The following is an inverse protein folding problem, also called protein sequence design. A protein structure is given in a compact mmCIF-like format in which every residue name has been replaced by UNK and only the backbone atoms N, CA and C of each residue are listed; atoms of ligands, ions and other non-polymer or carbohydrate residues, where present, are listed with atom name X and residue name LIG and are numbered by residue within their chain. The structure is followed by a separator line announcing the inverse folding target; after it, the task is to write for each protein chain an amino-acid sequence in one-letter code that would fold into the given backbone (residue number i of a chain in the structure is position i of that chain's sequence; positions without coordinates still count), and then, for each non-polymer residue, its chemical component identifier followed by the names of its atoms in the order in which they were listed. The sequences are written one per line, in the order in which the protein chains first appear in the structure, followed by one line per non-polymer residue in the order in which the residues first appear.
data_IF_584451335288
#
_entry.id   IF_584451335288
#
_cell.length_a   1.000
_cell.length_b   1.000
_cell.length_c   1.000
_cell.angle_alpha   90.00
_cell.angle_beta   90.00
_cell.angle_gamma   90.00
#
_symmetry.space_group_name_H-M   'P 1'
#
loop_
_entity.id
_entity.type
_entity.pdbx_description
1 polymer ?
#
# COMPACT_ATOMS: atom_id res chain seq x y z
N UNK A 1 -15.43 8.30 -6.47
CA UNK A 1 -16.16 7.31 -6.34
C UNK A 1 -16.46 6.50 -8.31
N UNK A 2 -17.33 7.49 -8.76
CA UNK A 2 -17.85 7.17 -10.33
C UNK A 2 -16.53 7.28 -11.30
N UNK A 3 -15.38 8.01 -10.80
CA UNK A 3 -14.54 7.99 -12.14
C UNK A 3 -13.95 7.14 -12.42
N UNK A 4 -13.26 6.21 -11.39
CA UNK A 4 -12.22 5.21 -11.73
C UNK A 4 -12.97 3.84 -12.66
N UNK A 5 -14.32 3.45 -12.41
CA UNK A 5 -14.59 2.90 -13.45
C UNK A 5 -14.84 3.04 -14.60
N UNK A 6 -15.09 4.48 -14.82
CA UNK A 6 -15.40 5.06 -16.01
C UNK A 6 -14.02 4.56 -16.53
N UNK A 7 -13.15 5.31 -16.23
CA UNK A 7 -11.34 5.39 -16.35
C UNK A 7 -11.19 3.68 -16.53
N UNK A 8 -11.63 2.65 -16.34
CA UNK A 8 -11.07 1.66 -16.47
C UNK A 8 -11.91 1.32 -17.80
N UNK A 9 -13.15 1.68 -17.78
CA UNK A 9 -13.56 1.27 -19.45
C UNK A 9 -12.88 2.08 -20.76
N UNK A 10 -12.00 3.36 -20.25
CA UNK A 10 -11.86 4.24 -21.16
C UNK A 10 -10.55 3.28 -21.88
N UNK A 11 -9.75 1.90 -20.91
CA UNK A 11 -8.54 1.28 -21.25
C UNK A 11 -9.25 0.30 -22.50
N UNK A 12 -10.15 -0.17 -22.45
CA UNK A 12 -10.56 -1.33 -23.06
C UNK A 12 -11.06 -0.28 -24.59
N UNK A 13 -11.03 0.72 -24.76
CA UNK A 13 -11.15 1.93 -26.34
C UNK A 13 -10.01 1.95 -26.51
N UNK A 14 -9.18 2.23 -25.91
CA UNK A 14 -7.66 2.35 -26.43
C UNK A 14 -7.43 1.52 -27.48
N UNK A 15 -7.42 2.00 -28.74
CA UNK A 15 -7.12 2.09 -29.95
C UNK A 15 -6.30 2.55 -30.91
N UNK A 16 -4.95 3.15 -29.96
CA UNK A 16 -3.67 3.10 -30.21
C UNK A 16 -2.93 3.35 -28.73
N UNK A 17 -1.43 3.36 -28.94
CA UNK A 17 -0.87 3.55 -27.99
C UNK A 17 -0.26 5.07 -26.69
N UNK A 18 -1.30 6.28 -28.11
CA UNK A 18 -0.81 7.12 -27.13
C UNK A 18 -2.12 7.62 -26.43
N UNK A 19 -3.43 6.86 -27.11
CA UNK A 19 -4.74 6.62 -26.35
C UNK A 19 -4.60 6.22 -25.05
N UNK A 20 -4.05 5.18 -25.01
CA UNK A 20 -3.84 3.84 -23.81
C UNK A 20 -3.19 4.50 -23.41
N UNK A 21 -1.78 5.55 -23.52
CA UNK A 21 -1.08 5.68 -22.44
C UNK A 21 -2.49 7.11 -21.58
N UNK A 22 -2.98 8.17 -22.34
CA UNK A 22 -3.80 8.93 -21.97
C UNK A 22 -4.75 8.09 -21.02
N UNK A 23 -5.51 7.74 -21.40
CA UNK A 23 -6.21 6.35 -20.56
C UNK A 23 -5.99 6.09 -19.32
N UNK A 24 -4.26 5.45 -19.45
CA UNK A 24 -3.66 4.74 -18.20
C UNK A 24 -3.43 6.29 -17.12
N UNK A 25 -3.36 7.28 -17.91
CA UNK A 25 -3.06 8.62 -16.44
C UNK A 25 -4.22 8.87 -15.91
N UNK A 26 -4.71 8.59 -16.86
CA UNK A 26 -6.63 9.46 -16.33
C UNK A 26 -7.22 8.12 -15.54
N UNK A 27 -6.86 6.99 -15.54
CA UNK A 27 -7.39 5.91 -14.44
C UNK A 27 -6.75 6.12 -13.16
N UNK A 28 -5.01 6.01 -13.08
CA UNK A 28 -3.90 6.37 -12.36
C UNK A 28 -4.18 7.70 -11.45
N UNK A 29 -4.55 8.82 -11.89
CA UNK A 29 -5.21 9.94 -11.52
C UNK A 29 -7.00 9.06 -10.88
N UNK A 30 -7.62 9.10 -11.17
CA UNK A 30 -9.36 8.90 -10.67
C UNK A 30 -8.84 7.82 -9.74
N UNK A 31 -8.04 6.45 -9.62
CA UNK A 31 -7.53 5.65 -8.43
C UNK A 31 -7.22 6.06 -7.46
N UNK A 32 -6.23 7.47 -7.12
CA UNK A 32 -5.71 8.41 -6.42
C UNK A 32 -6.68 8.98 -5.67
N UNK A 33 -7.35 9.61 -6.80
CA UNK A 33 -8.54 10.10 -6.08
C UNK A 33 -9.60 9.39 -4.88
N UNK A 34 -9.83 8.14 -5.65
CA UNK A 34 -10.51 7.17 -4.98
C UNK A 34 -9.86 6.88 -3.42
N UNK A 35 -8.50 6.54 -3.65
CA UNK A 35 -7.59 6.37 -2.61
C UNK A 35 -7.77 7.17 -1.59
N UNK A 36 -7.47 8.56 -1.32
CA UNK A 36 -7.61 9.15 -0.55
C UNK A 36 -8.72 9.41 -0.17
N UNK A 37 -9.95 9.74 -0.95
CA UNK A 37 -11.52 9.86 -0.57
C UNK A 37 -11.71 8.10 0.30
N UNK A 38 -11.41 7.26 0.10
CA UNK A 38 -11.36 5.84 0.90
C UNK A 38 -10.96 5.54 2.47
N UNK A 39 -9.39 6.30 2.13
CA UNK A 39 -8.76 6.60 3.15
C UNK A 39 -9.15 7.87 4.18
N UNK A 40 -9.70 8.76 4.02
CA UNK A 40 -10.61 9.54 4.93
C UNK A 40 -11.93 9.17 4.95
N UNK A 41 -12.97 7.95 4.57
CA UNK A 41 -13.63 8.05 4.83
C UNK A 41 -13.37 6.65 6.15
N UNK A 42 -12.68 6.17 6.36
CA UNK A 42 -11.78 5.27 6.45
C UNK A 42 -11.67 5.80 8.14
N UNK A 43 -11.06 6.57 8.10
CA UNK A 43 -10.14 6.95 9.25
C UNK A 43 -11.46 8.07 10.08
N UNK A 44 -12.72 8.43 9.36
CA UNK A 44 -13.80 8.95 9.64
C UNK A 44 -14.77 8.11 10.94
N UNK A 45 -14.35 6.92 10.01
CA UNK A 45 -14.86 5.47 10.39
C UNK A 45 -14.44 5.13 11.92
N UNK A 46 -12.93 4.98 11.83
CA UNK A 46 -12.04 4.38 12.82
C UNK A 46 -12.85 5.44 14.03
N UNK A 47 -12.57 6.77 13.52
CA UNK A 47 -12.44 7.59 14.73
C UNK A 47 -13.62 7.50 15.53
N UNK A 48 -14.84 7.19 14.81
CA UNK A 48 -16.29 7.03 15.65
C UNK A 48 -16.44 5.32 16.42
N UNK A 49 -15.40 4.82 15.69
CA UNK A 49 -15.63 3.12 16.58
C UNK A 49 -14.80 3.29 17.49
N UNK A 50 -13.59 4.05 17.89
CA UNK A 50 -12.99 4.20 18.99
C UNK A 50 -11.45 3.35 19.53
N UNK A 51 -11.51 2.58 17.99
CA UNK A 51 -10.03 1.74 18.19
C UNK A 51 -9.84 1.52 16.46
N UNK A 52 -8.45 0.95 16.64
CA UNK A 52 -7.68 0.39 15.29
C UNK A 52 -8.65 -0.40 14.25
N UNK A 53 -9.16 0.33 13.36
CA UNK A 53 -9.56 -0.73 11.69
C UNK A 53 -8.92 -0.56 10.87
N UNK A 54 -7.95 0.39 10.92
CA UNK A 54 -7.34 0.67 9.41
C UNK A 54 -7.10 -0.25 8.49
N UNK A 55 -6.31 -1.47 9.42
CA UNK A 55 -5.49 -2.58 8.73
C UNK A 55 -6.77 -3.28 8.37
N UNK A 56 -7.84 -3.34 8.66
CA UNK A 56 -8.79 -4.34 7.98
C UNK A 56 -9.40 -3.46 7.03
N UNK A 57 -9.64 -2.55 6.77
CA UNK A 57 -9.97 -2.08 5.86
C UNK A 57 -8.62 -2.40 4.60
N UNK A 58 -7.40 -1.90 4.63
CA UNK A 58 -6.32 -2.54 3.87
C UNK A 58 -6.36 -3.61 3.37
N UNK A 59 -6.91 -4.59 4.21
CA UNK A 59 -7.01 -6.07 4.38
C UNK A 59 -8.15 -6.66 3.47
N UNK A 60 -9.00 -6.29 3.56
CA UNK A 60 -10.04 -6.05 2.79
C UNK A 60 -10.27 -5.44 1.10
N UNK A 61 -9.43 -4.40 1.06
CA UNK A 61 -9.01 -3.97 -0.50
C UNK A 61 -7.99 -5.15 -1.14
N UNK A 62 -6.96 -5.89 -0.24
CA UNK A 62 -6.17 -7.12 -0.55
C UNK A 62 -6.94 -8.50 -1.08
N UNK A 63 -8.06 -8.76 -0.11
CA UNK A 63 -8.80 -9.56 -0.73
C UNK A 63 -9.77 -9.28 -1.87
N UNK A 64 -9.86 -8.03 -1.78
CA UNK A 64 -10.50 -7.82 -2.95
C UNK A 64 -9.81 -7.83 -4.21
N UNK A 65 -8.19 -7.92 -4.13
CA UNK A 65 -7.18 -7.81 -5.09
C UNK A 65 -7.02 -9.36 -5.38
N UNK A 66 -7.28 -10.13 -4.82
CA UNK A 66 -7.62 -11.97 -5.06
C UNK A 66 -8.86 -12.04 -5.54
N UNK A 67 -9.97 -11.42 -5.25
CA UNK A 67 -11.00 -11.49 -6.20
C UNK A 67 -10.88 -11.21 -7.17
N UNK A 68 -10.45 -10.28 -7.64
CA UNK A 68 -9.88 -9.66 -9.18
C UNK A 68 -9.26 -11.04 -9.94
N UNK A 69 -7.86 -11.01 -9.37
CA UNK A 69 -6.97 -12.01 -9.91
C UNK A 69 -7.89 -13.64 -10.47
N UNK A 70 -8.65 -13.72 -8.96
CA UNK A 70 -8.95 -15.07 -9.57
C UNK A 70 -10.51 -15.16 -10.89
N UNK A 71 -11.47 -13.83 -10.55
CA UNK A 71 -12.24 -13.16 -11.68
C UNK A 71 -11.64 -13.13 -12.72
N UNK A 72 -10.48 -12.71 -12.71
CA UNK A 72 -9.65 -12.68 -14.43
C UNK A 72 -8.98 -14.12 -14.71
N UNK A 73 -8.63 -14.94 -14.06
CA UNK A 73 -7.93 -16.30 -14.24
C UNK A 73 -9.03 -16.99 -14.74
N UNK A 74 -10.16 -16.92 -14.33
CA UNK A 74 -11.81 -17.24 -15.29
C UNK A 74 -11.84 -17.02 -16.31
N UNK A 75 -12.23 -15.57 -16.14
CA UNK A 75 -12.63 -14.82 -17.84
C UNK A 75 -11.93 -15.19 -19.23
N UNK A 76 -10.52 -14.92 -18.94
CA UNK A 76 -9.56 -14.45 -19.92
C UNK A 76 -9.41 -15.60 -20.92
N UNK A 77 -9.37 -17.04 -20.23
CA UNK A 77 -9.58 -18.32 -20.70
C UNK A 77 -10.66 -18.74 -21.83
N UNK A 78 -11.81 -17.90 -21.32
CA UNK A 78 -13.15 -17.76 -22.16
C UNK A 78 -13.04 -17.05 -22.96
N UNK A 79 -12.04 -16.24 -23.66
CA UNK A 79 -11.58 -15.42 -24.65
C UNK A 79 -12.85 -14.29 -24.65
N UNK A 80 -13.32 -14.28 -23.74
CA UNK A 80 -14.22 -12.37 -23.01
C UNK A 80 -13.11 -11.53 -23.18
N UNK A 81 -13.63 -10.43 -24.15
CA UNK A 81 -12.85 -9.16 -24.48
C UNK A 81 -12.75 -8.41 -23.53
N UNK A 82 -11.85 -7.66 -23.22
CA UNK A 82 -11.49 -6.74 -22.28
C UNK A 82 -12.81 -5.77 -21.98
N UNK A 83 -13.39 -4.96 -23.13
CA UNK A 83 -15.11 -4.14 -22.94
C UNK A 83 -15.78 -4.87 -22.48
N UNK A 84 -16.64 -5.90 -22.45
CA UNK A 84 -17.95 -6.62 -22.26
C UNK A 84 -17.16 -6.59 -20.78
N UNK A 85 -15.85 -7.39 -20.47
CA UNK A 85 -15.50 -7.46 -19.02
C UNK A 85 -15.59 -6.07 -18.16
N UNK A 86 -14.78 -5.28 -18.66
CA UNK A 86 -14.74 -3.93 -18.00
C UNK A 86 -16.27 -3.67 -17.85
N UNK A 87 -17.22 -3.34 -18.82
CA UNK A 87 -18.31 -2.83 -18.42
C UNK A 87 -19.34 -3.63 -17.69
N UNK A 88 -18.85 -4.59 -17.83
CA UNK A 88 -19.86 -5.68 -16.24
C UNK A 88 -19.31 -4.42 -14.99
N UNK A 89 -18.20 -5.20 -14.69
CA UNK A 89 -17.29 -4.54 -13.87
C UNK A 89 -18.08 -3.24 -13.27
N UNK A 90 -18.16 -2.13 -14.26
CA UNK A 90 -18.46 -0.62 -14.20
C UNK A 90 -19.65 -0.84 -13.36
N UNK A 91 -20.93 -1.72 -13.93
CA UNK A 91 -22.15 -2.40 -14.11
C UNK A 91 -22.36 -2.40 -12.46
N UNK A 92 -21.29 -3.51 -12.12
CA UNK A 92 -21.27 -3.79 -10.57
C UNK A 92 -21.12 -2.74 -9.61
N UNK A 93 -19.98 -1.91 -10.22
CA UNK A 93 -19.50 -0.83 -9.25
C UNK A 93 -20.92 0.32 -8.79
N UNK A 94 -21.35 0.67 -10.26
CA UNK A 94 -22.50 1.25 -9.92
C UNK A 94 -23.30 0.86 -9.28
N UNK A 95 -23.85 -0.30 -9.60
CA UNK A 95 -25.12 -0.75 -8.44
C UNK A 95 -24.81 -0.76 -7.21
N UNK A 96 -23.29 -0.87 -6.78
CA UNK A 96 -22.97 -1.66 -5.72
C UNK A 96 -22.94 0.24 -4.98
N UNK A 97 -22.39 1.10 -5.42
CA UNK A 97 -22.57 2.88 -5.13
C UNK A 97 -23.46 3.42 -4.85
N UNK A 98 -24.49 2.88 -5.60
CA UNK A 98 -26.44 3.08 -5.38
C UNK A 98 -26.60 2.46 -4.42
N UNK A 99 -26.43 1.31 -3.77
CA UNK A 99 -26.96 0.80 -2.91
C UNK A 99 -26.08 0.95 -1.37
N UNK A 100 -25.14 1.47 -1.32
CA UNK A 100 -24.63 1.98 -0.32
C UNK A 100 -24.18 3.95 -0.12
N UNK A 101 -24.78 3.90 -1.02
CA UNK A 101 -24.49 5.62 -0.70
C UNK A 101 -24.48 6.59 0.37
N UNK A 102 -25.96 5.53 0.86
CA UNK A 102 -26.17 5.86 2.37
C UNK A 102 -25.74 5.50 3.62
N UNK A 103 -24.84 4.59 3.28
CA UNK A 103 -23.91 4.31 4.35
C UNK A 103 -22.69 5.06 4.32
N UNK A 104 -22.52 5.75 3.59
CA UNK A 104 -21.07 6.62 3.63
C UNK A 104 -21.99 7.86 4.97
N UNK A 105 -19.98 8.01 5.51
CA UNK A 105 -20.44 9.28 6.41
C UNK A 105 -20.49 10.63 5.91
N UNK A 106 -21.75 11.15 6.41
CA UNK A 106 -22.43 12.57 5.76
C UNK A 106 -20.70 13.73 6.12
N UNK A 107 -21.05 14.60 5.24
CA UNK A 107 -20.14 15.69 5.19
C UNK A 107 -20.15 16.64 6.58
N UNK A 108 -20.78 16.57 7.26
CA UNK A 108 -20.87 17.09 8.59
C UNK A 108 -20.04 16.26 9.61
N UNK A 109 -19.98 15.36 9.63
CA UNK A 109 -19.09 14.34 10.35
C UNK A 109 -17.82 14.48 9.54
N UNK A 110 -17.62 14.71 8.44
CA UNK A 110 -15.93 14.86 8.18
C UNK A 110 -15.55 16.27 7.99
N UNK A 111 -16.50 17.20 8.90
CA UNK A 111 -16.22 18.38 9.25
C UNK A 111 -15.97 19.31 10.65
N UNK A 112 -16.17 18.32 11.37
CA UNK A 112 -15.87 17.94 13.22
C UNK A 112 -14.43 17.92 13.30
N UNK A 113 -13.41 17.43 12.36
CA UNK A 113 -12.33 17.76 12.37
C UNK A 113 -12.04 19.40 11.95
N UNK A 114 -12.35 20.48 12.95
CA UNK A 114 -12.16 21.69 12.81
C UNK A 114 -11.59 22.33 11.15
N UNK A 115 -12.81 22.65 10.66
CA UNK A 115 -12.11 23.50 9.23
C UNK A 115 -11.49 24.50 10.09
N UNK A 116 -10.06 24.65 9.79
CA UNK A 116 -9.08 26.00 10.38
C UNK A 116 -9.73 27.34 9.50
N UNK A 117 -9.69 28.07 10.06
CA UNK A 117 -10.06 29.37 9.58
C UNK A 117 -9.30 30.02 8.88
N UNK A 118 -9.86 30.73 7.68
CA UNK A 118 -9.82 31.23 6.47
C UNK A 118 -8.32 32.21 6.66
N UNK A 119 -7.30 31.44 7.34
CA UNK A 119 -6.16 32.61 7.54
C UNK A 119 -4.88 32.48 6.40
N UNK A 120 -4.24 33.08 5.94
CA UNK A 120 -3.09 33.10 4.50
C UNK A 120 -2.35 31.67 5.39
N UNK A 121 -2.79 30.29 4.76
CA UNK A 121 -1.68 29.31 5.23
C UNK A 121 0.00 29.36 5.13
N UNK A 122 0.92 29.91 6.06
CA UNK A 122 2.11 29.36 5.29
C UNK A 122 2.33 27.84 5.10
N UNK A 123 2.78 27.39 4.04
CA UNK A 123 2.50 25.42 4.25
C UNK A 123 3.94 25.61 4.49
N UNK A 124 4.04 25.50 6.32
CA UNK A 124 5.26 24.94 6.76
C UNK A 124 5.06 23.29 6.52
N UNK A 125 6.53 23.11 6.28
CA UNK A 125 6.53 21.38 6.53
C UNK A 125 6.13 20.93 7.84
N UNK A 126 5.00 19.88 7.91
CA UNK A 126 4.61 19.24 9.62
C UNK A 126 5.82 18.45 9.57
N UNK A 127 6.87 18.16 10.50
CA UNK A 127 7.52 17.52 10.75
C UNK A 127 6.93 16.41 10.93
N UNK A 128 5.32 16.08 11.93
CA UNK A 128 5.15 15.07 12.17
C UNK A 128 4.40 13.98 11.23
N UNK A 129 4.06 15.00 9.87
CA UNK A 129 3.34 14.65 8.92
C UNK A 129 4.61 13.90 7.61
N UNK A 130 5.67 14.72 7.72
CA UNK A 130 6.71 14.59 6.93
C UNK A 130 7.44 13.30 7.79
N UNK A 131 7.74 12.91 8.77
CA UNK A 131 8.15 11.63 9.66
C UNK A 131 7.59 10.20 9.22
N UNK A 132 5.80 10.52 9.05
CA UNK A 132 4.74 10.15 8.78
C UNK A 132 5.17 9.22 7.19
N UNK A 133 5.30 10.27 6.53
CA UNK A 133 5.49 10.14 5.17
C UNK A 133 6.64 9.42 4.37
N UNK A 134 8.02 9.32 5.85
CA UNK A 134 9.14 8.73 5.42
C UNK A 134 9.14 7.44 5.55
N UNK A 135 8.49 7.44 6.59
CA UNK A 135 8.03 5.88 7.51
C UNK A 135 6.90 5.21 6.20
N UNK A 136 6.15 5.51 5.86
CA UNK A 136 5.31 5.25 4.86
C UNK A 136 6.28 5.06 3.62
N UNK A 137 6.67 5.81 2.84
CA UNK A 137 7.63 5.95 1.64
C UNK A 137 8.65 4.78 2.04
N UNK A 138 9.65 3.90 2.64
CA UNK A 138 10.00 3.07 3.32
C UNK A 138 9.35 1.55 2.90
N UNK A 139 8.25 1.69 3.49
CA UNK A 139 7.19 0.78 3.53
C UNK A 139 6.85 0.30 1.82
N UNK A 140 6.32 1.46 1.22
CA UNK A 140 5.99 0.96 0.02
C UNK A 140 7.34 0.76 -0.57
N UNK A 141 8.55 2.13 -0.58
CA UNK A 141 9.33 1.43 -1.23
C UNK A 141 9.78 -0.29 -1.29
N UNK A 142 9.64 -0.92 -0.44
CA UNK A 142 9.92 -2.10 0.03
C UNK A 142 8.71 -3.03 -0.60
N UNK A 143 7.69 -2.73 -1.19
CA UNK A 143 6.24 -3.41 -1.39
C UNK A 143 6.32 -3.47 -2.82
N UNK A 144 7.11 -2.08 -3.57
CA UNK A 144 7.24 -2.05 -4.69
C UNK A 144 8.82 -2.80 -5.23
N UNK A 145 9.50 -2.87 -4.71
CA UNK A 145 10.50 -3.83 -4.52
C UNK A 145 10.03 -5.69 -4.71
N UNK A 146 9.32 -5.73 -3.72
CA UNK A 146 8.63 -7.28 -3.48
C UNK A 146 7.98 -7.57 -4.93
N UNK A 147 7.54 -6.50 -4.84
CA UNK A 147 6.52 -7.00 -6.57
C UNK A 147 7.09 -7.65 -7.99
N UNK A 148 8.19 -6.47 -7.87
CA UNK A 148 8.78 -6.55 -9.24
C UNK A 148 10.17 -7.30 -9.29
N UNK A 149 11.16 -7.43 -8.05
CA UNK A 149 12.24 -8.28 -7.67
C UNK A 149 11.97 -9.59 -7.13
N UNK A 150 10.99 -10.18 -6.31
CA UNK A 150 11.40 -11.34 -5.59
C UNK A 150 11.30 -12.33 -6.09
N UNK A 151 10.44 -12.43 -7.14
CA UNK A 151 10.16 -13.50 -8.35
C UNK A 151 12.21 -13.25 -9.35
N UNK A 152 12.18 -12.05 -9.80
CA UNK A 152 13.57 -12.14 -10.48
C UNK A 152 14.55 -12.68 -9.54
N UNK A 153 14.71 -12.50 -8.02
CA UNK A 153 15.54 -12.89 -6.99
C UNK A 153 15.46 -14.49 -7.01
N UNK A 154 14.65 -14.90 -7.18
CA UNK A 154 14.70 -16.46 -7.16
C UNK A 154 14.51 -17.39 -8.05
N UNK A 155 14.65 -16.82 -9.18
CA UNK A 155 14.81 -17.23 -10.60
C UNK A 155 16.49 -17.34 -10.53
N UNK A 156 17.07 -16.18 -10.15
CA UNK A 156 18.59 -15.59 -10.98
C UNK A 156 19.32 -16.23 -9.17
N UNK A 157 18.92 -15.79 -8.16
CA UNK A 157 19.81 -16.05 -6.97
C UNK A 157 19.83 -17.65 -6.21
N UNK A 158 18.38 -17.90 -5.50
CA UNK A 158 17.59 -18.54 -5.14
C UNK A 158 17.46 -20.09 -6.16
N UNK A 159 17.24 -19.67 -7.30
CA UNK A 159 17.42 -20.98 -8.10
C UNK A 159 16.72 -22.34 -7.85
N UNK A 160 15.47 -22.37 -7.47
CA UNK A 160 14.86 -23.24 -6.57
C UNK A 160 14.26 -24.21 -7.76
N UNK A 161 14.40 -24.11 -8.80
CA UNK A 161 13.49 -25.07 -10.20
C UNK A 161 12.49 -23.81 -10.31
N UNK A 162 11.73 -24.25 -11.68
CA UNK A 162 11.21 -23.53 -12.40
C UNK A 162 9.57 -23.27 -12.01
N UNK A 163 9.05 -24.37 -10.86
CA UNK A 163 7.86 -24.57 -10.25
C UNK A 163 8.15 -23.69 -8.94
N UNK A 164 9.04 -23.45 -8.26
CA UNK A 164 8.87 -22.92 -7.04
C UNK A 164 9.85 -21.02 -6.98
N UNK A 165 10.09 -20.57 -8.44
CA UNK A 165 10.26 -19.18 -8.77
C UNK A 165 9.62 -18.06 -8.17
N UNK A 166 8.12 -18.79 -8.20
CA UNK A 166 6.93 -17.94 -7.77
C UNK A 166 6.88 -17.61 -5.83
N UNK A 167 7.89 -19.28 -5.19
CA UNK A 167 7.32 -19.31 -3.88
C UNK A 167 7.57 -17.89 -2.52
N UNK A 168 8.77 -17.43 -3.12
CA UNK A 168 9.04 -16.14 -2.45
C UNK A 168 8.29 -14.87 -2.30
N UNK A 169 7.34 -14.78 -3.61
CA UNK A 169 6.27 -13.58 -3.90
C UNK A 169 5.37 -14.17 -3.06
N UNK A 170 4.44 -15.14 -3.37
CA UNK A 170 3.58 -15.77 -3.21
C UNK A 170 3.58 -15.64 -1.42
N UNK A 171 4.91 -16.33 -0.69
CA UNK A 171 4.65 -16.43 0.53
C UNK A 171 5.13 -14.62 1.28
N UNK A 172 5.23 -13.91 0.82
CA UNK A 172 5.33 -12.29 0.84
C UNK A 172 3.94 -11.84 0.60
N UNK A 173 3.26 -11.96 -0.14
CA UNK A 173 1.62 -11.61 -0.17
C UNK A 173 1.02 -11.96 0.46
N UNK A 174 1.07 -13.48 0.92
CA UNK A 174 -0.06 -14.24 2.15
C UNK A 174 0.16 -14.01 2.86
N UNK A 175 1.68 -13.40 3.44
CA UNK A 175 1.82 -12.78 4.74
C UNK A 175 1.76 -10.88 5.15
N UNK A 176 1.46 -10.60 3.80
CA UNK A 176 0.92 -9.09 4.35
C UNK A 176 -0.38 -9.01 3.80
N UNK A 177 -0.75 -10.01 3.62
CA UNK A 177 -2.33 -10.31 3.80
C UNK A 177 -2.83 -10.51 5.15
N UNK A 178 -2.41 -11.57 5.56
CA UNK A 178 -1.92 -11.77 6.95
C UNK A 178 -1.85 -10.80 8.18
N UNK A 179 -1.01 -10.41 8.04
CA UNK A 179 -0.57 -9.46 8.71
C UNK A 179 -1.53 -7.97 8.73
N UNK A 180 -2.12 -7.76 7.11
CA UNK A 180 -2.90 -6.38 7.52
C UNK A 180 -4.36 -7.02 8.21
N UNK A 181 -4.77 -8.01 8.00
CA UNK A 181 -5.83 -8.63 9.21
C UNK A 181 -5.46 -8.91 10.76
N UNK A 182 -4.56 -9.47 10.96
CA UNK A 182 -3.96 -9.08 12.46
C UNK A 182 -3.49 -8.31 13.08
N UNK A 183 -3.10 -7.00 12.33
CA UNK A 183 -2.70 -5.77 12.49
C UNK A 183 -3.23 -4.74 13.66
N UNK A 184 -4.66 -4.60 13.21
CA UNK A 184 -5.72 -3.71 14.16
C UNK A 184 -5.66 -4.52 15.51
N UNK A 185 -5.75 -5.87 16.02
CA UNK A 185 -5.71 -6.27 16.67
C UNK A 185 -4.50 -6.18 17.77
N UNK A 186 -2.97 -6.10 17.35
CA UNK A 186 -1.86 -5.83 17.62
C UNK A 186 -2.15 -4.67 18.23
N UNK A 187 -2.34 -3.25 17.29
CA UNK A 187 -2.03 -2.38 17.36
C UNK A 187 -3.47 -2.17 18.75
N UNK A 188 -4.39 -2.31 18.82
CA UNK A 188 -5.26 -2.34 20.10
C UNK A 188 -5.12 -2.77 20.80
N UNK A 189 -3.88 -4.03 20.78
CA UNK A 189 -3.40 -4.45 22.40
C UNK A 189 -1.91 -3.94 22.76
N UNK A 190 -0.83 -3.56 21.47
CA UNK A 190 0.26 -3.12 22.10
C UNK A 190 0.59 -1.46 21.68
N UNK A 191 -0.42 -1.10 21.12
CA UNK A 191 -0.26 0.06 20.60
C UNK A 191 0.66 0.67 19.20
N UNK A 192 0.77 1.53 19.10
CA UNK A 192 0.90 1.55 17.66
C UNK A 192 2.42 1.60 17.56
N UNK A 193 3.19 2.61 18.10
CA UNK A 193 4.59 2.68 18.42
C UNK A 193 5.46 1.11 18.14
N UNK A 194 4.85 -0.01 18.99
CA UNK A 194 5.45 -1.33 19.28
C UNK A 194 5.15 -2.00 17.96
N UNK A 195 4.25 -1.89 17.33
CA UNK A 195 3.32 -2.58 16.54
C UNK A 195 4.64 -1.85 14.69
N UNK A 196 4.28 -0.36 14.85
CA UNK A 196 5.57 0.12 13.35
C UNK A 196 7.23 -0.40 14.04
N UNK A 197 7.63 -0.46 15.27
CA UNK A 197 8.75 -1.19 15.29
C UNK A 197 8.89 -3.06 15.03
N UNK A 198 7.83 -3.63 15.45
CA UNK A 198 7.79 -4.85 15.17
C UNK A 198 7.70 -5.26 13.07
N UNK A 199 7.45 -4.24 12.70
CA UNK A 199 7.29 -4.49 11.24
C UNK A 199 8.33 -3.76 10.70
N UNK A 200 9.54 -2.55 11.16
CA UNK A 200 10.85 -2.64 10.64
C UNK A 200 11.33 -3.55 10.92
N UNK A 201 11.42 -4.20 12.38
CA UNK A 201 11.84 -5.44 12.32
C UNK A 201 11.76 -6.61 11.65
N UNK A 202 10.70 -7.19 11.16
CA UNK A 202 9.80 -7.96 10.58
C UNK A 202 11.02 -7.59 9.18
N UNK A 203 10.82 -6.38 8.16
CA UNK A 203 11.39 -6.17 7.11
C UNK A 203 12.84 -6.21 7.26
N UNK A 204 13.54 -5.91 8.45
CA UNK A 204 14.89 -5.76 7.98
C UNK A 204 15.39 -7.49 8.29
N UNK A 205 14.84 -8.33 9.46
CA UNK A 205 15.72 -9.45 9.90
C UNK A 205 15.05 -10.52 8.77
N UNK A 206 14.17 -9.97 8.14
CA UNK A 206 13.18 -11.18 7.09
C UNK A 206 14.22 -10.75 5.64
N UNK A 207 14.49 -9.77 5.44
CA UNK A 207 14.86 -9.76 4.22
C UNK A 207 16.58 -10.11 4.25
N UNK A 208 17.09 -9.87 5.43
CA UNK A 208 18.39 -9.74 5.89
C UNK A 208 18.69 -11.65 6.11
N UNK A 209 17.74 -12.86 6.39
CA UNK A 209 18.08 -13.76 6.35
C UNK A 209 17.76 -14.23 4.87
N UNK A 210 16.84 -13.66 4.18
CA UNK A 210 16.76 -13.99 2.52
C UNK A 210 18.18 -13.95 2.14
N UNK A 211 18.50 -12.71 2.60
CA UNK A 211 20.05 -12.10 1.39
C UNK A 211 21.15 -13.03 2.18
N UNK A 212 20.95 -13.15 3.17
CA UNK A 212 22.31 -14.21 3.71
C UNK A 212 22.25 -16.00 3.77
N UNK A 213 20.95 -16.26 3.49
CA UNK A 213 20.98 -17.54 3.37
C UNK A 213 19.87 -18.12 2.00
N UNK A 214 20.36 -17.76 0.76
CA UNK A 214 19.54 -17.07 -0.45
C UNK A 214 19.34 -19.13 -0.42
N UNK A 215 18.93 -19.90 0.20
CA UNK A 215 18.64 -21.24 0.08
C UNK A 215 16.99 -20.85 -0.11
N UNK A 216 15.88 -22.11 -0.54
CA UNK A 216 14.62 -21.82 -0.75
C UNK A 216 13.50 -21.78 0.17
N UNK A 217 14.07 -22.50 1.64
CA UNK A 217 13.31 -22.51 2.76
C UNK A 217 13.34 -21.14 3.60
N UNK A 218 14.91 -20.93 3.59
CA UNK A 218 15.30 -19.75 4.27
C UNK A 218 14.71 -17.72 3.51
N UNK A 219 14.95 -18.42 2.15
CA UNK A 219 14.64 -17.16 0.89
C UNK A 219 12.88 -16.66 1.34
N UNK A 220 12.19 -17.97 1.40
CA UNK A 220 10.68 -17.83 1.13
C UNK A 220 10.40 -17.66 2.97
N UNK A 221 11.04 -17.86 3.35
CA UNK A 221 10.50 -17.49 4.92
C UNK A 221 11.34 -15.86 5.52
N UNK A 222 12.03 -15.50 4.91
CA UNK A 222 12.60 -14.25 5.00
C UNK A 222 11.66 -13.32 4.54
N UNK A 223 11.08 -13.75 2.85
CA UNK A 223 10.37 -12.72 2.21
C UNK A 223 8.95 -12.87 3.05
N UNK A 224 8.34 -14.09 3.49
CA UNK A 224 7.42 -14.02 4.15
C UNK A 224 7.03 -12.48 5.45
N UNK A 225 8.27 -12.91 6.34
CA UNK A 225 8.59 -12.08 7.17
C UNK A 225 8.33 -10.73 6.37
N UNK A 226 9.32 -10.32 5.44
CA UNK A 226 9.16 -8.78 5.12
C UNK A 226 7.51 -8.37 4.72
N UNK A 227 7.00 -9.46 4.36
CA UNK A 227 5.31 -9.30 3.84
C UNK A 227 4.45 -8.96 5.01
N UNK A 228 5.09 -9.76 6.10
CA UNK A 228 4.51 -9.51 7.04
C UNK A 228 4.42 -8.14 7.67
N UNK A 229 6.17 -7.78 7.99
CA UNK A 229 6.25 -6.49 8.60
C UNK A 229 5.76 -5.33 7.77
N UNK A 230 5.69 -5.23 6.44
CA UNK A 230 5.38 -3.77 5.81
C UNK A 230 3.79 -3.91 5.73
N UNK A 231 3.05 -5.01 6.29
CA UNK A 231 1.52 -5.14 6.09
C UNK A 231 0.74 -4.33 6.64
N UNK A 232 1.08 -3.32 8.33
CA UNK A 232 1.04 -2.44 8.80
C UNK A 232 0.97 -1.50 8.85
N UNK A 233 2.34 -0.58 8.16
CA UNK A 233 3.64 0.26 8.22
C UNK A 233 1.81 1.65 7.80
N UNK A 234 1.57 1.62 6.28
CA UNK A 234 0.82 2.91 5.34
C UNK A 234 -0.38 2.62 5.97
N UNK A 235 -1.09 2.36 6.45
CA UNK A 235 -2.29 1.85 7.35
C UNK A 235 -2.28 2.71 8.46
N UNK A 236 -1.14 2.29 9.24
CA UNK A 236 -1.14 3.02 10.35
C UNK A 236 -1.09 4.20 10.21
N UNK A 237 0.00 4.59 9.05
CA UNK A 237 0.61 5.62 8.62
C UNK A 237 -0.42 6.68 8.54
N UNK A 238 -1.52 6.33 7.94
CA UNK A 238 -2.72 7.10 6.97
C UNK A 238 -3.60 7.16 8.13
N UNK A 239 -3.87 6.20 9.22
CA UNK A 239 -4.48 6.36 10.23
C UNK A 239 -4.06 7.55 11.32
N UNK A 240 -3.50 7.99 11.41
CA UNK A 240 -1.93 8.81 12.13
C UNK A 240 -2.39 10.19 11.83
N UNK A 241 -1.97 10.32 10.19
CA UNK A 241 -1.75 11.71 9.39
C UNK A 241 -3.63 12.02 9.20
N UNK A 242 -4.32 11.30 9.37
CA UNK A 242 -5.64 11.73 9.25
C UNK A 242 -6.31 12.17 10.54
N UNK A 243 -5.70 11.45 11.50
CA UNK A 243 -5.75 12.14 12.72
C UNK A 243 -4.69 13.64 13.65
N UNK A 244 -4.42 14.00 12.31
CA UNK A 244 -3.79 15.25 12.51
C UNK A 244 -4.72 16.59 12.63
N UNK A 245 -4.33 16.98 13.82
CA UNK A 245 -5.01 18.53 13.96
C UNK A 245 -4.70 19.56 13.42
N UNK A 246 -3.35 19.77 12.60
CA UNK A 246 -3.20 21.11 11.56
C UNK A 246 -3.59 21.32 10.53
N UNK A 247 -3.91 20.06 9.61
CA UNK A 247 -4.44 20.17 8.84
C UNK A 247 -5.88 19.00 8.25
N UNK A 248 -6.38 19.54 6.85
CA UNK A 248 -8.10 18.56 7.04
C UNK A 248 -7.09 16.87 6.85
N UNK A 249 -7.72 16.14 7.39
CA UNK A 249 -7.33 14.69 6.99
C UNK A 249 -7.71 14.16 6.14
N UNK A 250 -8.07 14.55 4.45
CA UNK A 250 -7.77 14.57 2.91
C UNK A 250 -6.32 14.77 2.71
N UNK A 251 -5.95 16.10 3.37
CA UNK A 251 -4.77 16.93 2.93
C UNK A 251 -3.86 16.27 3.51
N UNK A 252 -3.90 15.84 4.84
CA UNK A 252 -2.73 14.58 5.46
C UNK A 252 -2.44 14.00 5.14
N UNK A 253 -3.47 12.79 4.81
CA UNK A 253 -3.42 11.65 3.79
C UNK A 253 -2.59 11.89 2.55
N UNK A 254 -3.18 12.69 1.60
CA UNK A 254 -2.35 13.33 0.29
C UNK A 254 -0.89 13.48 0.66
N UNK A 255 -0.51 14.34 1.43
CA UNK A 255 0.53 14.74 1.50
C UNK A 255 1.78 13.03 2.07
N UNK A 256 0.70 12.56 2.60
CA UNK A 256 1.37 11.11 3.46
C UNK A 256 1.83 10.07 2.06
N UNK A 257 0.34 9.66 1.47
CA UNK A 257 0.64 9.16 0.23
C UNK A 257 1.02 9.13 -1.03
N UNK A 258 1.28 10.74 -1.19
CA UNK A 258 2.06 11.42 -2.26
C UNK A 258 3.58 11.04 -2.48
N UNK A 259 4.15 11.13 -0.68
CA UNK A 259 5.53 10.73 -0.09
C UNK A 259 5.84 9.46 -0.25
N UNK A 260 4.87 8.71 -0.19
CA UNK A 260 4.95 7.11 -0.12
C UNK A 260 4.52 6.30 -1.31
N UNK A 261 3.88 7.01 -2.14
CA UNK A 261 4.32 6.66 -3.40
C UNK A 261 5.21 6.94 -4.50
N UNK A 262 6.35 7.77 -4.12
CA UNK A 262 7.92 7.75 -4.57
C UNK A 262 8.44 7.02 -4.22
N UNK A 263 8.14 5.98 -3.07
CA UNK A 263 8.89 4.87 -2.44
C UNK A 263 8.33 3.75 -3.87
N UNK A 264 7.49 3.25 -3.66
CA UNK A 264 6.92 2.71 -4.86
C UNK A 264 7.35 2.41 -6.48
N UNK A 265 7.36 3.68 -6.26
CA UNK A 265 7.94 4.02 -8.26
C UNK A 265 9.29 3.76 -8.12
N UNK A 266 10.37 4.68 -6.99
CA UNK A 266 11.40 5.24 -7.49
C UNK A 266 12.46 3.74 -6.83
N UNK A 267 11.69 2.85 -5.98
CA UNK A 267 12.75 1.71 -5.43
C UNK A 267 12.97 0.56 -6.65
N UNK A 268 11.79 0.04 -7.61
CA UNK A 268 12.29 -1.15 -8.32
C UNK A 268 13.24 -0.37 -9.29
N UNK A 269 12.97 0.71 -10.05
CA UNK A 269 14.12 0.90 -10.94
C UNK A 269 15.57 1.47 -9.90
N UNK A 270 15.61 1.61 -8.41
CA UNK A 270 17.45 1.98 -7.95
C UNK A 270 17.63 0.61 -7.93
N UNK A 271 16.74 -0.49 -7.70
CA UNK A 271 17.32 -1.60 -7.48
C UNK A 271 17.98 -2.20 -8.70
N UNK A 272 16.97 -1.85 -9.84
CA UNK A 272 17.50 -2.65 -11.19
C UNK A 272 18.95 -1.53 -11.33
N UNK A 273 19.50 -0.37 -11.09
CA UNK A 273 19.97 0.36 -11.52
C UNK A 273 21.59 -0.33 -10.10
N UNK A 274 21.13 -0.28 -9.21
CA UNK A 274 21.94 -1.53 -8.24
C UNK A 274 22.40 -2.57 -8.90
N UNK A 275 21.55 -3.17 -9.16
CA UNK A 275 22.10 -5.26 -9.73
C UNK A 275 22.78 -4.68 -10.59
N UNK A 276 22.60 -3.84 -11.77
CA UNK A 276 24.16 -3.81 -12.93
C UNK A 276 25.07 -3.39 -12.05
N UNK A 277 24.99 -2.76 -11.00
CA UNK A 277 26.36 -2.23 -10.61
C UNK A 277 26.84 -3.03 -9.64
N UNK A 278 26.22 -4.00 -8.79
CA UNK A 278 26.41 -5.14 -8.01
C UNK A 278 25.58 -5.99 -8.52
N UNK A 279 25.49 -7.32 -7.72
CA UNK A 279 24.67 -8.49 -7.45
C UNK A 279 23.59 -7.98 -7.25
N UNK A 280 22.22 -9.09 -7.68
CA UNK A 280 21.36 -8.68 -7.30
C UNK A 280 20.89 -8.89 -5.97
N UNK A 281 21.36 -9.74 -5.60
CA UNK A 281 21.56 -10.11 -4.20
C UNK A 281 22.08 -9.13 -2.91
N UNK A 282 22.24 -8.22 -3.17
CA UNK A 282 23.15 -7.18 -2.52
C UNK A 282 22.43 -5.58 -2.73
N UNK A 283 21.92 -5.35 -4.39
CA UNK A 283 21.30 -4.68 -4.53
C UNK A 283 19.62 -4.09 -3.78
N UNK A 284 18.96 -5.73 -2.94
CA UNK A 284 18.37 -5.51 -2.57
C UNK A 284 18.47 -4.90 -1.23
N UNK A 285 19.75 -4.88 -0.31
CA UNK A 285 20.46 -4.35 0.99
C UNK A 285 19.90 -2.99 1.28
N UNK A 286 19.87 -2.12 0.57
CA UNK A 286 19.07 -1.06 1.50
C UNK A 286 17.75 -0.93 1.70
N UNK A 287 17.14 -1.79 1.93
CA UNK A 287 15.41 -2.37 1.95
C UNK A 287 16.03 -2.64 3.35
N UNK A 288 17.07 -3.50 3.88
CA UNK A 288 17.41 -3.82 5.10
C UNK A 288 17.61 -2.26 5.62
N UNK A 289 18.09 -1.54 5.39
CA UNK A 289 18.40 -0.33 6.05
C UNK A 289 17.16 0.72 6.30
N UNK A 290 15.85 0.17 4.92
CA UNK A 290 14.71 1.05 4.98
C UNK A 290 14.05 0.21 6.57
N UNK A 291 13.89 -1.00 6.76
CA UNK A 291 13.42 -1.88 8.24
C UNK A 291 13.68 -1.30 9.42
N UNK A 292 15.55 -0.74 9.36
CA UNK A 292 16.16 -0.70 10.59
C UNK A 292 15.18 0.76 10.86
N UNK A 293 15.25 1.66 9.49
CA UNK A 293 14.83 3.23 9.58
C UNK A 293 13.59 2.98 10.37
N UNK A 294 13.00 2.38 10.01
CA UNK A 294 11.26 2.39 10.40
C UNK A 294 11.45 2.32 11.89
N UNK A 295 11.91 1.13 11.95
CA UNK A 295 12.06 0.45 13.48
C UNK A 295 12.27 1.88 14.65
N UNK A 296 13.87 2.42 13.61
CA UNK A 296 14.25 3.85 14.76
C UNK A 296 13.21 4.96 14.73
N UNK A 297 12.57 5.05 13.89
CA UNK A 297 11.64 6.25 13.20
C UNK A 297 10.55 6.19 14.33
N UNK A 298 9.95 4.93 14.22
CA UNK A 298 8.53 4.55 15.35
C UNK A 298 8.57 5.25 16.73
N UNK A 299 9.43 5.55 17.06
CA UNK A 299 8.78 6.41 18.66
C UNK A 299 8.81 7.78 17.99
N UNK A 300 9.57 8.62 17.35
CA UNK A 300 9.70 9.64 17.22
C UNK A 300 8.19 10.22 16.70
N UNK A 301 7.32 9.57 16.41
CA UNK A 301 5.55 9.72 15.96
C UNK A 301 5.23 9.73 17.48
N UNK A 302 5.33 8.75 18.34
CA UNK A 302 5.02 9.64 19.54
C UNK A 302 5.12 10.55 20.49
N UNK A 303 6.92 11.07 20.47
CA UNK A 303 7.59 12.55 21.18
C UNK A 303 6.48 13.38 19.77
N UNK A 304 6.58 13.68 18.67
CA UNK A 304 6.15 14.91 18.17
C UNK A 304 5.06 14.94 18.47
N UNK A 305 3.79 14.24 18.62
CA UNK A 305 2.69 14.12 18.84
C UNK A 305 2.44 14.61 19.89
N UNK A 306 3.08 14.43 21.17
CA UNK A 306 2.84 14.53 22.49
C UNK A 306 3.53 16.06 22.44
#
# INVERSE_FOLDING_TARGET
LMLMPCALLSLALAGSPHWLAAALLGFGFANNMLNISLNAQAVGVETLYGRSIMATFHGMWSLGGVAGCIIGSIVAPLGVAPLPHFAAILVITLATLCCLRTWTMPREVRIGAAAPESGKRSFRPDLYLTLLGCIALGSMATEGAMYDWSSVYFAQVVQPGESLIRAGYLACMCAMVTGRLLADGLVNRFGVTPVLQLSGLCIAAGLSLALLWPDLLPATAGLALVGFGMASVVPLCYSLAGKSTRVPPSVAISLVSSLSFLGFLGCPPMVGFLSHQFDLRWALSPIVVVGVAIFCLAPLVRRIKA
#
